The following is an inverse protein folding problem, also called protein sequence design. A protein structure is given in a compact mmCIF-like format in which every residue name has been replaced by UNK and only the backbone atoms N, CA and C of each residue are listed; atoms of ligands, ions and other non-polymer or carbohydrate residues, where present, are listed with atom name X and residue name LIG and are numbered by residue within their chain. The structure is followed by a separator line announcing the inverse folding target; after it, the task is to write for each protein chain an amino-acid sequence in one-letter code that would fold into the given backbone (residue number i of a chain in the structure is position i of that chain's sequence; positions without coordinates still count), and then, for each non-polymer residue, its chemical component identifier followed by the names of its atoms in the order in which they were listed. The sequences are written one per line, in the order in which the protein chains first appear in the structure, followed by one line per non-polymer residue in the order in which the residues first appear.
data_IF_581392710321
#
_entry.id   IF_581392710321
#
_cell.length_a   1.000
_cell.length_b   1.000
_cell.length_c   1.000
_cell.angle_alpha   90.00
_cell.angle_beta   90.00
_cell.angle_gamma   90.00
#
_symmetry.space_group_name_H-M   'P 1'
#
loop_
_entity.id
_entity.type
_entity.pdbx_description
1 polymer ?
#
# COMPACT_ATOMS: atom_id res chain seq x y z
N UNK A 1 -31.93 35.53 12.55
CA UNK A 1 -32.04 34.84 11.21
C UNK A 1 -31.11 33.69 11.04
N UNK A 2 -30.84 32.83 12.49
CA UNK A 2 -30.40 31.58 12.62
C UNK A 2 -30.87 31.01 12.85
N UNK A 3 -31.83 30.44 13.03
CA UNK A 3 -32.95 29.43 13.08
C UNK A 3 -32.82 28.05 11.97
N UNK A 4 -33.04 28.46 10.44
CA UNK A 4 -33.60 27.54 9.48
C UNK A 4 -32.59 26.94 8.86
N UNK A 5 -30.84 27.20 9.64
CA UNK A 5 -29.83 26.04 9.01
C UNK A 5 -29.75 25.11 9.66
N UNK A 6 -29.72 24.85 10.93
CA UNK A 6 -30.00 23.59 11.78
C UNK A 6 -30.70 21.98 11.31
N UNK A 7 -31.96 22.36 11.08
CA UNK A 7 -32.79 21.49 10.21
C UNK A 7 -32.24 21.40 9.09
N UNK A 8 -32.00 21.41 8.12
CA UNK A 8 -31.51 21.12 6.64
C UNK A 8 -30.36 20.33 6.87
N UNK A 9 -29.29 20.51 7.64
CA UNK A 9 -28.16 20.37 7.75
C UNK A 9 -28.49 18.40 8.71
N UNK A 10 -29.00 18.32 9.85
CA UNK A 10 -29.71 17.42 10.48
C UNK A 10 -30.27 16.24 9.50
N UNK A 11 -31.37 16.77 8.90
CA UNK A 11 -32.01 16.11 7.73
C UNK A 11 -31.12 15.67 6.51
N UNK A 12 -29.97 16.22 6.16
CA UNK A 12 -29.00 16.00 5.49
C UNK A 12 -28.04 14.29 5.90
N UNK A 13 -27.80 15.38 6.71
CA UNK A 13 -27.13 13.92 7.93
C UNK A 13 -27.76 12.41 8.46
N UNK A 14 -28.66 12.68 8.69
CA UNK A 14 -30.04 11.90 8.56
C UNK A 14 -30.32 11.04 7.31
N UNK A 15 -30.38 11.34 6.14
CA UNK A 15 -30.83 10.77 5.23
C UNK A 15 -29.85 9.92 4.60
N UNK A 16 -28.24 10.34 4.74
CA UNK A 16 -27.11 9.80 4.92
C UNK A 16 -26.77 8.91 5.29
N UNK A 17 -27.29 8.30 6.63
CA UNK A 17 -26.90 7.06 7.67
C UNK A 17 -27.66 6.13 7.24
N UNK A 18 -29.09 7.00 7.28
CA UNK A 18 -30.43 5.87 6.43
C UNK A 18 -30.21 5.40 5.10
N UNK A 19 -29.37 6.13 4.16
CA UNK A 19 -29.09 5.38 3.18
C UNK A 19 -27.53 4.61 3.51
N UNK A 20 -26.85 4.65 4.25
CA UNK A 20 -25.79 3.98 4.35
C UNK A 20 -26.19 2.26 5.36
N UNK A 21 -27.23 2.44 6.03
CA UNK A 21 -27.98 1.53 6.95
C UNK A 21 -28.71 0.45 6.41
N UNK A 22 -29.54 0.95 5.16
CA UNK A 22 -30.19 0.36 4.07
C UNK A 22 -29.69 -1.17 4.07
N UNK A 23 -28.27 -1.04 3.34
CA UNK A 23 -27.88 -2.47 2.81
C UNK A 23 -27.58 -3.50 4.56
N UNK A 24 -26.91 -3.04 5.11
CA UNK A 24 -27.17 -3.86 6.31
C UNK A 24 -28.52 -4.42 7.41
N UNK A 25 -29.16 -3.78 7.12
CA UNK A 25 -31.10 -4.11 7.40
C UNK A 25 -31.23 -5.19 6.34
N UNK A 26 -31.21 -5.15 4.98
CA UNK A 26 -31.68 -5.58 3.91
C UNK A 26 -30.91 -7.18 4.40
N UNK A 27 -29.54 -7.17 4.76
CA UNK A 27 -28.98 -8.26 4.87
C UNK A 27 -29.25 -9.20 5.93
N UNK A 28 -29.36 -8.09 6.66
CA UNK A 28 -29.78 -8.94 8.26
C UNK A 28 -30.92 -9.61 8.11
N UNK A 29 -32.06 -8.88 7.44
CA UNK A 29 -33.39 -9.42 7.36
C UNK A 29 -33.26 -10.74 6.74
N UNK A 30 -32.60 -10.66 5.21
CA UNK A 30 -32.47 -11.54 4.44
C UNK A 30 -31.97 -13.00 5.53
N UNK A 31 -30.83 -12.49 6.17
CA UNK A 31 -30.15 -13.89 6.73
C UNK A 31 -30.80 -14.23 8.35
N UNK A 32 -32.00 -13.30 8.58
CA UNK A 32 -32.77 -14.02 9.44
C UNK A 32 -34.17 -14.79 9.12
N UNK A 33 -34.64 -14.73 8.07
CA UNK A 33 -35.32 -15.12 6.98
C UNK A 33 -34.24 -16.53 6.44
N UNK A 34 -33.58 -16.67 6.42
CA UNK A 34 -32.58 -17.81 5.97
C UNK A 34 -32.29 -18.52 7.05
N UNK A 35 -32.10 -17.91 8.37
CA UNK A 35 -32.02 -18.66 9.35
C UNK A 35 -33.25 -19.42 10.02
N UNK A 36 -34.41 -18.73 9.64
CA UNK A 36 -35.89 -19.11 9.99
C UNK A 36 -35.95 -20.47 9.12
N UNK A 37 -36.08 -20.22 7.96
CA UNK A 37 -36.66 -21.28 7.40
C UNK A 37 -35.73 -22.13 6.32
N UNK A 38 -34.30 -21.97 6.79
CA UNK A 38 -33.17 -22.73 5.89
C UNK A 38 -33.12 -23.68 6.23
N UNK A 39 -32.50 -25.02 5.28
CA UNK A 39 -32.49 -26.19 5.86
C UNK A 39 -31.36 -26.27 7.06
N UNK A 40 -31.03 -25.65 7.43
CA UNK A 40 -29.70 -25.84 8.13
C UNK A 40 -30.04 -26.10 9.89
N UNK A 41 -29.53 -26.48 10.59
CA UNK A 41 -29.46 -26.87 11.61
C UNK A 41 -29.17 -25.41 12.33
N UNK A 42 -30.09 -24.83 13.70
CA UNK A 42 -30.21 -23.55 14.42
C UNK A 42 -28.86 -23.32 14.99
N UNK A 43 -28.18 -24.26 15.07
CA UNK A 43 -26.50 -24.39 15.76
C UNK A 43 -25.62 -23.78 14.87
N UNK A 44 -25.57 -24.33 13.67
CA UNK A 44 -24.83 -23.88 12.67
C UNK A 44 -25.21 -22.44 11.73
N UNK A 45 -26.50 -21.91 11.82
CA UNK A 45 -27.18 -20.17 11.33
C UNK A 45 -28.20 -20.34 12.74
N UNK A 46 -27.24 -19.79 13.45
CA UNK A 46 -28.30 -18.79 14.64
C UNK A 46 -29.02 -17.39 13.85
N UNK A 47 -30.33 -17.72 14.08
CA UNK A 47 -30.52 -15.70 14.05
C UNK A 47 -29.84 -14.69 14.34
N UNK A 48 -30.04 -13.78 13.90
CA UNK A 48 -29.74 -12.43 14.50
C UNK A 48 -30.28 -11.70 15.73
N UNK A 49 -31.50 -12.31 16.28
CA UNK A 49 -32.26 -12.47 17.65
C UNK A 49 -31.07 -13.11 18.35
N UNK A 50 -30.72 -14.23 17.96
CA UNK A 50 -29.71 -15.08 18.99
C UNK A 50 -28.13 -14.81 19.15
N UNK A 51 -27.43 -13.79 18.09
CA UNK A 51 -26.62 -12.94 18.19
C UNK A 51 -26.34 -11.87 18.80
N UNK A 52 -27.67 -11.21 19.53
CA UNK A 52 -27.68 -10.14 19.52
C UNK A 52 -27.81 -10.20 21.44
N UNK A 53 -28.67 -11.41 21.59
CA UNK A 53 -28.90 -11.87 23.00
C UNK A 53 -27.75 -11.89 23.67
N UNK A 54 -27.04 -13.09 23.16
CA UNK A 54 -25.72 -13.67 23.11
C UNK A 54 -24.74 -12.46 23.39
N UNK A 55 -24.39 -11.66 22.58
CA UNK A 55 -23.94 -10.89 22.44
C UNK A 55 -23.88 -9.51 23.98
N UNK A 56 -25.16 -9.20 24.38
CA UNK A 56 -25.21 -8.24 25.49
C UNK A 56 -24.92 -9.33 26.61
N UNK A 57 -25.33 -10.64 26.57
CA UNK A 57 -24.84 -11.46 27.59
C UNK A 57 -23.10 -11.69 27.89
N UNK A 58 -22.44 -12.02 27.13
CA UNK A 58 -20.95 -12.02 27.12
C UNK A 58 -20.79 -10.92 27.40
N UNK A 59 -21.29 -9.00 26.88
CA UNK A 59 -20.67 -8.59 27.12
C UNK A 59 -20.58 -7.94 28.85
N UNK A 60 -21.88 -8.50 29.10
CA UNK A 60 -22.29 -7.92 30.66
C UNK A 60 -21.58 -8.76 31.74
N UNK A 61 -21.27 -9.63 31.48
CA UNK A 61 -20.85 -11.13 32.19
C UNK A 61 -19.54 -10.74 32.28
N UNK A 62 -19.15 -9.90 31.32
CA UNK A 62 -16.97 -9.69 31.09
C UNK A 62 -16.72 -10.16 30.61
N UNK A 63 -16.73 -11.58 30.12
CA UNK A 63 -16.17 -12.41 28.80
C UNK A 63 -15.57 -11.62 27.93
N UNK A 64 -16.48 -11.09 27.28
CA UNK A 64 -16.26 -10.89 25.76
C UNK A 64 -15.05 -9.39 25.96
N UNK A 65 -15.23 -8.70 26.78
CA UNK A 65 -14.31 -7.31 27.08
C UNK A 65 -12.77 -7.69 28.03
N UNK A 66 -13.15 -8.77 28.51
CA UNK A 66 -11.58 -9.63 29.03
C UNK A 66 -11.22 -10.46 27.93
N UNK A 67 -11.23 -11.15 26.93
CA UNK A 67 -11.00 -11.79 25.96
C UNK A 67 -10.59 -10.74 24.67
N UNK A 68 -11.05 -9.38 24.36
CA UNK A 68 -10.80 -9.18 23.81
C UNK A 68 -9.87 -7.71 24.04
N UNK A 69 -9.73 -7.60 25.37
CA UNK A 69 -8.53 -6.65 25.97
C UNK A 69 -7.70 -7.76 26.10
N UNK A 70 -7.44 -8.59 26.63
CA UNK A 70 -6.32 -10.01 26.22
C UNK A 70 -5.58 -9.91 24.86
N UNK A 71 -6.18 -9.83 24.08
CA UNK A 71 -6.23 -10.23 22.40
C UNK A 71 -5.68 -8.78 22.09
N UNK A 72 -6.18 -7.56 22.57
CA UNK A 72 -5.65 -6.78 22.28
C UNK A 72 -4.22 -5.94 23.05
N UNK A 73 -3.91 -6.60 24.04
CA UNK A 73 -2.97 -6.22 24.64
C UNK A 73 -1.79 -7.28 24.07
N UNK A 74 -1.98 -8.26 23.44
CA UNK A 74 -1.78 -9.75 22.82
C UNK A 74 -0.51 -8.76 21.82
N UNK A 75 -1.63 -7.97 20.62
CA UNK A 75 -1.34 -7.52 19.60
C UNK A 75 -0.57 -6.73 19.72
N UNK A 76 -0.56 -5.14 20.56
CA UNK A 76 -0.03 -4.25 20.70
C UNK A 76 1.77 -4.67 21.18
N UNK A 77 1.65 -5.47 22.34
CA UNK A 77 2.63 -6.07 22.69
C UNK A 77 3.90 -6.45 21.25
N UNK A 78 2.89 -6.64 20.48
CA UNK A 78 3.37 -8.10 19.15
C UNK A 78 3.84 -6.62 18.57
N UNK A 79 3.34 -6.04 17.77
CA UNK A 79 3.76 -4.69 17.49
C UNK A 79 4.20 -4.15 17.78
N UNK A 80 4.05 -3.51 18.82
CA UNK A 80 5.54 -3.13 19.30
C UNK A 80 6.91 -3.65 19.44
N UNK A 81 7.43 -5.14 19.39
CA UNK A 81 8.44 -5.29 19.02
C UNK A 81 8.61 -5.53 17.68
N UNK A 82 8.01 -6.02 16.72
CA UNK A 82 7.77 -5.98 15.53
C UNK A 82 7.97 -4.38 14.88
N UNK A 83 7.16 -3.52 15.51
CA UNK A 83 7.56 -2.09 15.34
C UNK A 83 9.26 -1.40 15.63
N UNK A 84 9.41 -1.95 16.39
CA UNK A 84 11.14 -1.40 16.99
C UNK A 84 11.79 -2.58 16.17
N UNK A 85 12.19 -3.37 15.50
CA UNK A 85 12.72 -4.59 15.12
C UNK A 85 13.03 -3.81 13.25
N UNK A 86 11.42 -3.78 12.97
CA UNK A 86 11.27 -3.06 11.76
C UNK A 86 11.68 -2.01 11.42
N UNK A 87 11.38 -0.89 12.65
CA UNK A 87 12.04 0.29 12.53
C UNK A 87 13.41 0.45 12.53
N UNK A 88 13.90 -0.21 13.33
CA UNK A 88 15.63 0.02 13.70
C UNK A 88 16.19 -0.81 11.81
N UNK A 89 15.71 -2.00 11.59
CA UNK A 89 16.38 -2.02 10.31
C UNK A 89 15.69 -1.23 9.28
N UNK A 90 15.00 -0.84 9.16
CA UNK A 90 14.47 0.00 7.84
C UNK A 90 15.52 0.98 7.70
N UNK A 91 15.59 1.54 9.51
CA UNK A 91 16.20 2.69 9.03
C UNK A 91 17.29 2.57 8.79
N UNK A 92 18.43 1.42 9.16
CA UNK A 92 19.65 0.90 9.07
C UNK A 92 19.65 1.05 7.50
N UNK A 93 18.79 0.28 6.81
CA UNK A 93 18.79 0.31 5.23
C UNK A 93 18.27 1.81 4.60
N UNK A 94 17.87 2.34 5.17
CA UNK A 94 17.71 3.73 4.68
C UNK A 94 18.96 4.55 4.59
N UNK A 95 19.89 4.35 5.78
CA UNK A 95 21.22 4.96 6.08
C UNK A 95 22.25 4.70 5.37
N UNK A 96 22.39 3.34 5.29
CA UNK A 96 23.68 2.43 4.35
C UNK A 96 23.47 2.17 3.44
N UNK A 97 24.17 2.31 2.12
CA UNK A 97 23.87 1.70 1.23
C UNK A 97 23.96 -0.04 0.94
N UNK A 98 25.41 0.20 2.13
CA UNK A 98 25.62 -2.09 1.95
C UNK A 98 24.87 -2.69 2.98
N UNK A 99 23.93 -2.16 3.98
CA UNK A 99 22.70 -2.73 4.50
C UNK A 99 21.97 -2.57 3.82
N UNK A 100 21.31 -1.87 2.99
CA UNK A 100 20.17 -1.48 1.78
C UNK A 100 20.70 -3.10 0.78
N UNK A 101 21.35 -2.99 0.52
CA UNK A 101 22.25 -4.01 -0.31
C UNK A 101 21.88 -5.50 -0.37
N UNK A 102 22.32 -5.70 1.15
CA UNK A 102 22.16 -7.12 1.49
C UNK A 102 21.07 -7.10 2.37
N UNK A 103 20.04 -6.33 2.98
CA UNK A 103 18.72 -6.33 4.27
C UNK A 103 17.88 -6.28 2.69
N UNK A 104 17.90 -5.07 1.87
CA UNK A 104 16.56 -5.07 0.74
C UNK A 104 16.32 -6.25 -0.28
N UNK A 105 16.97 -7.50 -0.45
CA UNK A 105 16.58 -8.83 -0.85
C UNK A 105 15.28 -9.77 0.29
N UNK A 106 16.38 -9.33 1.24
CA UNK A 106 15.52 -10.56 2.18
C UNK A 106 14.24 -9.98 2.95
N UNK A 107 14.23 -8.74 2.83
CA UNK A 107 13.07 -8.28 3.09
C UNK A 107 11.93 -8.10 2.11
N UNK A 108 12.07 -8.42 0.83
CA UNK A 108 11.64 -8.24 -0.05
C UNK A 108 11.02 -9.47 -0.36
N UNK A 109 11.81 -10.52 -0.18
CA UNK A 109 11.40 -12.01 -0.44
C UNK A 109 10.32 -12.59 0.99
N UNK A 110 10.66 -12.25 2.11
CA UNK A 110 9.99 -12.19 3.22
C UNK A 110 8.20 -11.40 3.13
N UNK A 111 8.40 -10.51 2.71
CA UNK A 111 7.04 -9.65 2.84
C UNK A 111 5.95 -9.90 1.94
N UNK A 112 5.79 -10.73 1.12
CA UNK A 112 4.96 -11.64 0.39
C UNK A 112 4.48 -12.76 1.07
N UNK A 113 5.07 -13.03 1.74
CA UNK A 113 5.10 -14.47 2.44
C UNK A 113 3.76 -14.24 3.58
N UNK A 114 2.61 -14.84 3.67
CA UNK A 114 1.41 -14.74 4.50
C UNK A 114 2.41 -14.84 6.36
N UNK A 115 2.17 -13.95 6.70
CA UNK A 115 2.21 -14.59 8.42
C UNK A 115 1.93 -15.84 8.68
N UNK A 116 0.82 -15.95 8.41
CA UNK A 116 0.48 -17.97 8.50
C UNK A 116 0.94 -19.04 8.09
N UNK A 117 1.98 -18.65 6.92
CA UNK A 117 3.12 -19.52 6.61
C UNK A 117 4.16 -20.08 7.73
N UNK A 118 4.76 -19.10 8.61
CA UNK A 118 5.75 -19.01 9.66
C UNK A 118 5.19 -20.03 10.88
N UNK A 119 3.48 -19.83 10.75
CA UNK A 119 3.23 -20.50 12.36
C UNK A 119 3.69 -21.62 12.57
N UNK A 120 3.68 -23.04 12.24
CA UNK A 120 4.34 -24.00 12.06
C UNK A 120 6.05 -24.35 12.57
N UNK A 121 6.67 -23.07 12.01
CA UNK A 121 8.27 -23.34 12.64
C UNK A 121 8.07 -22.58 14.11
N UNK A 122 7.18 -21.19 14.36
CA UNK A 122 7.30 -21.28 15.68
C UNK A 122 6.40 -21.78 16.58
N UNK A 123 5.49 -22.85 16.21
CA UNK A 123 5.26 -23.72 17.11
C UNK A 123 6.58 -25.11 17.52
N UNK A 124 6.95 -24.77 16.40
CA UNK A 124 7.77 -26.36 16.59
C UNK A 124 8.99 -25.60 17.35
N UNK A 125 9.25 -24.33 17.39
CA UNK A 125 10.15 -23.67 18.43
C UNK A 125 10.21 -23.42 19.67
N UNK A 126 8.76 -23.13 19.43
CA UNK A 126 8.03 -22.12 21.35
C UNK A 126 7.37 -22.94 21.84
N UNK A 127 6.42 -23.98 20.58
CA UNK A 127 5.66 -24.87 21.72
C UNK A 127 3.97 -23.87 21.03
N UNK A 128 2.89 -24.51 22.17
CA UNK A 128 1.88 -23.83 21.90
C UNK A 128 1.59 -23.13 23.23
N UNK A 129 0.90 -21.74 22.73
CA UNK A 129 0.78 -20.51 23.70
C UNK A 129 0.50 -19.43 23.47
N UNK A 130 0.81 -18.31 24.30
CA UNK A 130 0.67 -16.78 23.65
C UNK A 130 1.55 -16.18 23.36
N UNK A 131 3.09 -16.84 23.66
CA UNK A 131 4.22 -16.44 23.18
C UNK A 131 4.76 -16.93 22.12
N UNK A 132 4.06 -17.93 21.29
CA UNK A 132 4.63 -18.41 19.90
C UNK A 132 3.80 -17.22 18.67
N UNK A 133 2.50 -17.00 19.01
CA UNK A 133 1.72 -16.17 18.24
C UNK A 133 2.17 -14.61 18.31
N UNK A 134 2.66 -14.06 19.16
CA UNK A 134 3.31 -12.95 19.43
C UNK A 134 4.57 -12.56 18.69
N UNK A 135 5.34 -13.57 19.35
CA UNK A 135 6.64 -13.61 17.84
C UNK A 135 6.34 -13.88 16.70
N UNK A 136 5.74 -14.80 16.04
CA UNK A 136 4.90 -14.61 15.03
C UNK A 136 4.37 -13.68 14.16
N UNK A 137 3.47 -12.95 15.31
CA UNK A 137 3.31 -11.76 14.38
C UNK A 137 3.67 -10.34 14.51
N UNK A 138 4.61 -10.69 15.76
CA UNK A 138 5.79 -9.22 15.46
C UNK A 138 7.08 -9.54 14.27
N UNK A 139 7.46 -11.31 14.12
CA UNK A 139 8.13 -11.40 12.79
C UNK A 139 7.72 -10.62 11.22
N UNK A 140 6.22 -11.14 11.27
CA UNK A 140 5.59 -10.83 10.09
C UNK A 140 5.21 -9.72 10.09
N UNK A 141 4.89 -8.85 10.82
CA UNK A 141 4.76 -7.34 10.85
C UNK A 141 6.24 -6.56 10.51
N UNK A 142 7.44 -7.43 11.16
CA UNK A 142 8.29 -6.24 11.17
C UNK A 142 8.59 -5.74 9.58
N UNK A 143 8.64 -6.85 8.38
CA UNK A 143 9.04 -6.89 7.21
C UNK A 143 8.44 -5.50 6.48
N UNK A 144 6.54 -5.87 6.72
CA UNK A 144 5.81 -4.61 5.86
C UNK A 144 6.55 -2.88 6.68
N UNK A 145 6.75 -3.26 7.79
CA UNK A 145 7.50 -2.40 8.45
C UNK A 145 8.76 -1.19 8.11
N UNK A 146 9.73 -2.70 8.00
CA UNK A 146 10.75 -1.79 7.34
C UNK A 146 11.15 -1.45 6.31
N UNK A 147 10.09 -1.89 5.06
CA UNK A 147 9.97 -1.86 3.82
C UNK A 147 9.10 -0.30 3.70
N UNK A 148 8.46 0.24 4.61
CA UNK A 148 7.64 1.29 5.01
C UNK A 148 8.61 2.59 6.04
N UNK A 149 9.45 1.91 6.53
CA UNK A 149 10.66 3.04 6.86
C UNK A 149 11.80 3.10 6.47
N UNK A 150 11.97 2.40 5.63
CA UNK A 150 13.23 2.80 4.23
C UNK A 150 12.45 3.49 3.67
N UNK A 151 11.21 3.54 2.97
CA UNK A 151 11.03 4.11 1.65
C UNK A 151 10.61 5.62 2.43
N UNK A 152 10.49 5.65 3.61
CA UNK A 152 9.92 7.29 4.51
C UNK A 152 11.68 7.87 4.29
N UNK A 153 12.31 7.17 4.75
CA UNK A 153 13.75 7.68 4.92
C UNK A 153 14.27 7.85 3.80
N UNK A 154 14.41 7.39 2.63
CA UNK A 154 14.34 7.59 1.04
C UNK A 154 13.57 9.04 0.49
N UNK A 155 12.53 9.17 1.23
CA UNK A 155 11.65 9.93 0.44
C UNK A 155 12.02 11.49 0.89
N UNK A 156 12.24 11.34 2.50
CA UNK A 156 12.96 12.40 3.43
C UNK A 156 14.21 12.84 2.76
N UNK A 157 15.08 11.73 2.58
CA UNK A 157 16.10 12.33 1.84
C UNK A 157 16.45 13.04 0.33
N UNK A 158 15.44 12.78 -0.48
CA UNK A 158 15.11 13.26 -1.26
C UNK A 158 14.63 14.51 -1.70
N UNK A 159 13.78 15.01 -0.43
CA UNK A 159 13.33 16.32 -0.68
C UNK A 159 14.31 17.28 0.13
N UNK A 160 15.06 16.68 0.83
CA UNK A 160 16.38 17.48 1.43
C UNK A 160 17.47 18.11 0.05
N UNK A 161 18.05 17.33 -0.46
CA UNK A 161 18.79 17.06 -1.65
C UNK A 161 17.63 18.26 -2.99
N UNK A 162 16.73 18.09 -2.92
CA UNK A 162 15.95 18.92 -3.94
C UNK A 162 15.77 20.46 -3.56
N UNK A 163 15.32 20.62 -2.05
CA UNK A 163 15.57 22.02 -1.64
C UNK A 163 16.80 22.45 -1.68
N UNK A 164 17.97 21.56 -1.09
CA UNK A 164 19.35 22.43 -1.20
C UNK A 164 19.76 22.70 -2.91
N UNK A 165 19.30 21.74 -3.59
CA UNK A 165 19.26 22.56 -5.39
C UNK A 165 18.67 23.58 -5.64
N UNK A 166 17.64 23.87 -4.79
CA UNK A 166 16.74 25.34 -5.43
C UNK A 166 17.23 26.56 -4.42
N UNK A 167 18.22 26.34 -3.48
CA UNK A 167 19.44 27.64 -3.08
C UNK A 167 20.08 27.58 -2.77
N UNK A 168 20.43 27.20 -4.69
CA UNK A 168 21.76 27.54 -5.23
C UNK A 168 22.60 26.32 -4.92
N UNK A 169 22.89 25.47 -4.06
CA UNK A 169 24.00 24.27 -4.32
C UNK A 169 24.38 23.74 -5.35
N UNK A 170 25.04 24.33 -6.07
CA UNK A 170 26.28 23.79 -7.21
C UNK A 170 26.51 22.07 -7.08
N UNK A 171 25.62 21.43 -8.53
CA UNK A 171 25.73 20.38 -8.70
C UNK A 171 27.57 19.48 -8.41
N UNK A 172 28.01 20.17 -8.80
CA UNK A 172 29.87 19.94 -8.78
C UNK A 172 30.30 19.33 -6.80
N UNK A 173 29.90 20.51 -6.06
CA UNK A 173 29.78 19.82 -4.71
C UNK A 173 29.07 18.73 -4.13
N UNK A 174 27.52 18.38 -4.71
CA UNK A 174 26.96 16.80 -4.49
C UNK A 174 27.78 16.17 -5.00
N UNK A 175 28.19 16.25 -6.34
CA UNK A 175 28.75 15.02 -7.01
C UNK A 175 30.31 14.67 -6.37
N UNK A 176 30.54 15.92 -5.31
CA UNK A 176 31.91 15.14 -4.91
C UNK A 176 31.69 14.50 -3.61
N UNK A 177 30.50 14.84 -3.17
CA UNK A 177 30.58 13.63 -1.84
C UNK A 177 29.80 12.58 -2.17
N UNK A 178 28.98 12.83 -3.11
CA UNK A 178 27.85 11.42 -3.12
C UNK A 178 28.54 10.55 -4.17
N UNK A 179 28.78 10.63 -4.93
CA UNK A 179 29.47 10.27 -6.33
C UNK A 179 30.38 9.13 -6.22
N UNK A 180 31.07 9.48 -5.18
CA UNK A 180 32.72 8.49 -5.08
C UNK A 180 31.90 6.74 -4.66
N UNK A 181 31.01 6.84 -4.30
CA UNK A 181 30.66 4.78 -3.77
C UNK A 181 29.42 4.80 -5.37
N UNK A 182 29.29 5.23 -6.61
CA UNK A 182 29.02 4.56 -7.59
C UNK A 182 29.95 4.77 -8.71
N UNK A 183 31.06 5.21 -8.60
CA UNK A 183 32.17 5.73 -9.76
C UNK A 183 32.90 4.47 -10.45
N UNK A 184 32.96 3.26 -9.91
CA UNK A 184 33.87 2.45 -10.88
C UNK A 184 33.76 1.01 -11.77
N UNK A 185 31.80 0.87 -11.57
CA UNK A 185 31.35 -0.29 -12.25
C UNK A 185 30.83 0.22 -13.79
N UNK A 186 30.01 1.61 -14.33
CA UNK A 186 30.11 2.18 -15.08
C UNK A 186 30.87 2.24 -16.05
N UNK A 187 32.30 2.93 -15.90
CA UNK A 187 32.52 3.90 -16.51
C UNK A 187 33.90 2.75 -17.71
N UNK A 188 33.90 1.36 -17.34
CA UNK A 188 34.16 0.91 -18.47
C UNK A 188 33.65 0.23 -19.40
N UNK A 189 32.16 0.29 -19.43
CA UNK A 189 31.55 -0.66 -20.61
C UNK A 189 30.95 0.98 -21.42
N UNK A 190 31.22 2.15 -20.91
CA UNK A 190 31.22 3.20 -21.94
C UNK A 190 32.39 3.77 -22.71
N UNK A 191 33.46 2.99 -22.75
CA UNK A 191 34.53 3.58 -23.38
C UNK A 191 35.03 2.40 -24.16
N UNK A 192 34.63 1.26 -24.80
CA UNK A 192 35.06 0.43 -25.57
C UNK A 192 34.29 -0.07 -26.58
N UNK A 193 33.52 1.08 -27.26
CA UNK A 193 32.49 1.75 -28.49
C UNK A 193 33.01 2.26 -29.47
N UNK A 194 34.12 1.76 -30.27
CA UNK A 194 34.71 3.14 -31.06
C UNK A 194 33.59 3.30 -32.66
N UNK A 195 32.30 2.47 -32.81
CA UNK A 195 31.46 2.19 -33.93
C UNK A 195 30.76 3.19 -33.84
N UNK A 196 30.74 4.62 -33.40
CA UNK A 196 29.50 5.65 -33.70
C UNK A 196 29.37 6.53 -34.15
N UNK A 197 30.81 6.69 -34.68
CA UNK A 197 31.25 8.14 -35.33
C UNK A 197 31.58 7.84 -37.29
N UNK A 198 31.03 6.64 -37.47
CA UNK A 198 30.93 6.67 -38.88
C UNK A 198 29.21 7.04 -39.37
N UNK A 199 29.18 8.04 -40.01
CA UNK A 199 28.05 8.32 -41.15
C UNK A 199 27.17 8.77 -40.35
N UNK A 200 26.82 10.32 -40.54
CA UNK A 200 25.57 10.93 -40.68
C UNK A 200 26.30 12.16 -41.65
N UNK A 201 26.34 12.01 -43.27
CA UNK A 201 26.24 13.29 -43.85
C UNK A 201 25.21 14.76 -43.67
N UNK A 202 26.02 15.92 -43.47
CA UNK A 202 24.78 17.16 -43.95
C UNK A 202 24.74 17.56 -45.18
N UNK A 203 23.25 17.34 -45.35
CA UNK A 203 23.34 18.22 -46.91
C UNK A 203 22.72 19.96 -46.25
N UNK A 204 23.13 20.29 -47.31
CA UNK A 204 23.33 22.24 -46.84
C UNK A 204 21.92 22.39 -47.05
N UNK A 205 21.67 23.68 -46.51
CA UNK A 205 19.98 24.65 -46.81
C UNK A 205 20.42 25.50 -47.58
N UNK A 206 20.25 25.61 -48.88
CA UNK A 206 20.19 26.44 -49.63
C UNK A 206 18.38 26.79 -49.61
N UNK A 207 18.10 28.25 -49.79
CA UNK A 207 16.77 28.75 -49.30
C UNK A 207 16.14 28.74 -51.13
N UNK A 208 14.89 28.61 -51.15
CA UNK A 208 13.73 29.29 -51.71
C UNK A 208 12.77 29.56 -51.50
N UNK A 209 11.39 30.34 -51.52
CA UNK A 209 10.28 30.58 -51.51
C UNK A 209 9.28 29.45 -52.17
N UNK A 210 8.34 29.26 -51.61
CA UNK A 210 7.15 29.37 -52.20
C UNK A 210 5.75 28.84 -51.36
N UNK A 211 5.19 30.54 -51.17
CA UNK A 211 4.25 30.18 -50.35
C UNK A 211 2.99 29.58 -51.55
N UNK A 212 2.36 28.36 -51.17
CA UNK A 212 0.63 28.42 -51.83
C UNK A 212 -0.21 27.66 -50.58
N UNK A 213 -1.58 27.61 -51.18
CA UNK A 213 -2.56 28.09 -49.66
C UNK A 213 -3.07 26.31 -49.44
N UNK A 214 -2.96 25.69 -48.71
CA UNK A 214 -3.52 24.45 -48.30
C UNK A 214 -5.34 24.36 -48.01
N UNK A 215 -5.50 24.02 -49.63
CA UNK A 215 -6.90 23.81 -49.82
C UNK A 215 -7.23 23.00 -48.67
N UNK A 216 -8.35 22.77 -47.82
CA UNK A 216 -9.14 21.24 -47.05
C UNK A 216 -10.00 20.86 -48.33
N UNK A 217 -10.12 19.36 -48.34
CA UNK A 217 -10.90 18.65 -48.99
C UNK A 217 -12.34 18.13 -48.01
N UNK A 218 -12.89 18.26 -48.15
CA UNK A 218 -13.98 17.23 -47.08
C UNK A 218 -13.99 15.74 -47.20
N UNK A 219 -14.89 15.45 -46.28
CA UNK A 219 -15.83 14.10 -46.50
C UNK A 219 -15.70 13.08 -47.46
N UNK A 220 -15.51 11.67 -46.65
CA UNK A 220 -16.72 10.96 -47.22
C UNK A 220 -16.91 9.49 -45.54
N UNK A 221 -17.86 10.19 -45.46
CA UNK A 221 -18.64 8.69 -44.56
C UNK A 221 -19.13 7.50 -45.84
N UNK A 222 -18.88 6.34 -45.62
CA UNK A 222 -19.23 5.33 -46.19
C UNK A 222 -19.77 4.48 -45.09
N UNK A 223 -21.08 3.68 -44.96
CA UNK A 223 -21.87 3.20 -43.97
C UNK A 223 -21.90 1.60 -44.62
N UNK A 224 -22.47 0.90 -43.68
CA UNK A 224 -23.15 -1.04 -44.08
C UNK A 224 -23.15 -1.78 -45.46
N UNK A 225 -22.61 -2.76 -44.98
CA UNK A 225 -23.44 -4.09 -45.93
C UNK A 225 -23.07 -5.84 -45.49
N UNK A 226 -24.06 -6.33 -45.69
CA UNK A 226 -24.57 -7.45 -44.34
C UNK A 226 -24.09 -8.62 -44.82
N UNK A 227 -25.33 -9.62 -44.44
CA UNK A 227 -25.16 -11.16 -45.02
C UNK A 227 -23.90 -12.31 -44.56
N UNK A 228 -24.25 -13.14 -43.77
CA UNK A 228 -25.76 -14.22 -43.77
C UNK A 228 -25.45 -14.82 -41.99
#
# INVERSE_FOLDING_TARGET
MYSRGASTALRRALTSVAGAATPFITVAILWQAFAMFGPFPPRLFPGVDKIVSTFFHLVFNGILPAHALATLLRLAAAFALGAAAGVTVGMLMGRSRWAERLLLPVVSVGNPIPGLAYAPLFVIWFGLGNLPAVLLVAFAAAFPIAVNTWSAVRAVKEIWIRAAQSMGAEERQLFRTVGLAHGRAVRRARCADPRRDAAVPRRGVGGDAQDGPLRHPQRRRGPTSPTA
#
